data_IF_747570460716
#
_entry.id   IF_747570460716
#
_cell.length_a   1.000
_cell.length_b   1.000
_cell.length_c   1.000
_cell.angle_alpha   90.00
_cell.angle_beta   90.00
_cell.angle_gamma   90.00
#
_symmetry.space_group_name_H-M   'P 1'
#
loop_
_entity.id
_entity.type
_entity.pdbx_description
1 polymer ?
#
# COMPACT_ATOMS: atom_id res chain seq x y z
N UNK A 1 4.16 -17.23 7.16
CA UNK A 1 3.99 -15.66 6.79
C UNK A 1 3.82 -15.71 5.19
N UNK A 2 3.03 -14.56 4.92
CA UNK A 2 3.21 -14.21 3.21
C UNK A 2 3.38 -12.63 3.25
N UNK A 3 4.64 -12.03 2.62
CA UNK A 3 5.13 -11.13 2.47
C UNK A 3 4.08 -9.99 1.01
N UNK A 4 3.90 -8.69 1.69
CA UNK A 4 3.11 -8.08 0.44
C UNK A 4 3.73 -7.14 0.29
N UNK A 5 4.35 -6.64 -1.16
CA UNK A 5 5.24 -5.58 -1.38
C UNK A 5 4.27 -4.81 -2.35
N UNK A 6 4.36 -3.91 -2.52
CA UNK A 6 3.57 -2.93 -3.26
C UNK A 6 4.50 -1.36 -3.75
N UNK A 7 4.75 -1.04 -4.44
CA UNK A 7 5.30 0.08 -5.03
C UNK A 7 4.43 1.17 -5.60
N UNK A 8 4.46 2.48 -5.92
CA UNK A 8 3.78 3.09 -6.96
C UNK A 8 4.88 3.93 -6.85
N UNK A 9 4.16 5.15 -8.63
CA UNK A 9 4.78 6.02 -9.31
C UNK A 9 3.51 6.91 -9.04
N UNK A 10 3.77 8.43 -8.63
CA UNK A 10 2.28 8.81 -8.74
C UNK A 10 2.30 10.12 -9.62
N UNK A 11 1.38 10.35 -10.25
CA UNK A 11 1.36 11.97 -11.49
C UNK A 11 1.79 13.21 -10.45
N UNK A 12 2.36 13.83 -11.81
CA UNK A 12 2.93 14.88 -10.85
C UNK A 12 1.40 15.91 -10.07
N UNK A 13 2.23 16.90 -9.21
CA UNK A 13 1.00 17.80 -8.98
C UNK A 13 0.12 16.88 -8.07
N UNK A 14 0.61 16.15 -7.48
CA UNK A 14 -0.32 15.05 -6.16
C UNK A 14 0.01 14.71 -4.89
N UNK A 15 1.10 15.77 -4.79
CA UNK A 15 2.03 15.74 -3.20
C UNK A 15 0.83 15.40 -2.35
N UNK A 16 -0.14 16.26 -1.90
CA UNK A 16 -0.75 16.21 -0.76
C UNK A 16 -1.97 15.17 -1.15
N UNK A 17 -2.22 14.59 -2.00
CA UNK A 17 -3.44 13.24 -2.17
C UNK A 17 -2.52 12.27 -2.27
N UNK A 18 -1.85 12.01 -2.23
CA UNK A 18 0.03 11.10 -2.39
C UNK A 18 -0.24 11.28 -0.21
N UNK A 19 0.02 11.92 0.23
CA UNK A 19 0.39 12.12 1.68
C UNK A 19 -1.10 11.75 2.37
N UNK A 20 -2.42 12.05 1.67
CA UNK A 20 -3.43 11.58 2.28
C UNK A 20 -3.81 9.93 2.53
N UNK A 21 -3.34 9.56 0.89
CA UNK A 21 -3.04 8.04 0.60
C UNK A 21 -2.46 7.14 1.36
N UNK A 22 -1.03 7.63 1.31
CA UNK A 22 -0.31 6.75 2.44
C UNK A 22 -0.21 6.81 4.13
N UNK A 23 -0.88 8.23 4.50
CA UNK A 23 -1.40 8.07 5.97
C UNK A 23 -2.92 7.57 5.59
N UNK A 24 -3.52 7.54 5.24
CA UNK A 24 -4.94 6.59 5.18
C UNK A 24 -4.18 4.98 5.15
N UNK A 25 -3.49 4.74 4.18
CA UNK A 25 -2.79 3.52 4.07
C UNK A 25 -2.16 2.88 5.13
N UNK A 26 -1.40 3.86 6.01
CA UNK A 26 -0.45 3.34 7.35
C UNK A 26 -1.78 2.94 8.31
N UNK A 27 -3.13 3.55 8.39
CA UNK A 27 -4.06 3.36 9.24
C UNK A 27 -5.11 2.16 9.47
N UNK A 28 -4.79 1.68 8.36
CA UNK A 28 -5.45 0.30 7.89
C UNK A 28 -4.89 -0.64 9.07
N UNK A 29 -3.61 -0.79 9.44
CA UNK A 29 -3.15 -1.44 10.50
C UNK A 29 -3.38 -1.27 11.71
N UNK A 30 -3.63 -2.00 12.45
CA UNK A 30 -4.50 -2.09 13.97
C UNK A 30 -6.22 -1.82 13.72
N UNK A 31 -6.21 -1.72 12.55
CA UNK A 31 -8.23 -1.65 12.15
C UNK A 31 -8.38 -3.08 11.00
N UNK A 32 -7.94 -3.26 10.47
CA UNK A 32 -7.87 -4.71 9.46
C UNK A 32 -6.83 -5.46 9.96
N UNK A 33 -7.79 -6.42 10.94
CA UNK A 33 -7.15 -7.57 11.93
C UNK A 33 -6.45 -8.56 11.19
N UNK A 34 -6.18 -8.54 10.01
CA UNK A 34 -5.50 -9.38 8.65
C UNK A 34 -4.43 -9.03 8.85
N UNK A 35 -3.96 -7.64 9.18
CA UNK A 35 -2.82 -7.22 8.74
C UNK A 35 -1.80 -7.32 9.78
N UNK A 36 -0.94 -8.20 9.89
CA UNK A 36 0.04 -8.80 10.74
C UNK A 36 0.76 -7.64 11.62
N UNK A 37 1.24 -7.08 10.33
CA UNK A 37 2.73 -6.33 10.63
C UNK A 37 2.81 -4.93 9.52
N UNK A 38 3.18 -4.35 9.27
CA UNK A 38 3.18 -2.84 8.01
C UNK A 38 4.18 -1.79 7.97
N UNK A 39 4.47 -1.31 7.15
CA UNK A 39 4.98 -0.01 6.96
C UNK A 39 4.88 0.57 5.82
N UNK A 40 4.59 1.77 5.89
CA UNK A 40 4.81 2.69 4.04
C UNK A 40 5.61 3.61 4.35
N UNK A 41 6.77 3.95 3.38
CA UNK A 41 7.64 4.71 3.42
C UNK A 41 7.75 5.38 1.92
N UNK A 42 8.37 6.38 1.85
CA UNK A 42 8.84 7.18 0.68
C UNK A 42 10.13 7.26 0.30
N UNK A 43 10.05 7.11 -1.08
CA UNK A 43 11.34 7.46 -1.64
C UNK A 43 11.92 8.23 -1.25
N UNK A 44 13.14 8.63 -0.88
CA UNK A 44 13.93 9.66 -0.20
C UNK A 44 15.31 10.39 -1.46
N UNK A 45 15.83 9.09 -2.25
CA UNK A 45 16.92 9.39 -2.94
C UNK A 45 16.66 10.25 -4.23
N UNK A 46 15.35 10.11 -4.71
CA UNK A 46 14.91 11.14 -5.62
C UNK A 46 15.28 10.62 -7.39
N UNK A 47 15.72 8.98 -7.13
CA UNK A 47 16.24 8.42 -8.46
C UNK A 47 15.27 8.04 -9.86
N UNK A 48 14.10 8.78 -9.06
CA UNK A 48 13.29 8.44 -10.07
C UNK A 48 12.21 7.55 -10.67
N UNK A 49 12.51 6.21 -10.30
CA UNK A 49 11.37 5.41 -10.68
C UNK A 49 10.13 4.99 -9.83
N UNK A 50 10.00 5.06 -8.68
CA UNK A 50 8.61 4.93 -7.25
C UNK A 50 9.11 5.93 -6.64
N UNK A 51 7.92 5.86 -6.04
CA UNK A 51 7.52 7.27 -4.71
C UNK A 51 7.95 6.44 -3.46
N UNK A 52 6.45 5.66 -3.36
CA UNK A 52 6.40 5.16 -2.36
C UNK A 52 6.47 3.44 -2.60
N UNK A 53 6.60 3.03 -1.03
CA UNK A 53 6.35 1.13 -0.82
C UNK A 53 5.55 1.33 0.14
N UNK A 54 4.69 0.00 0.10
CA UNK A 54 3.87 -0.82 1.30
C UNK A 54 5.04 -1.92 1.53
N UNK A 55 5.11 -2.53 2.47
CA UNK A 55 5.90 -3.74 3.21
C UNK A 55 3.80 -4.27 4.01
N UNK A 56 3.56 -5.16 3.94
CA UNK A 56 2.90 -5.66 4.85
C UNK A 56 2.64 -7.38 4.83
N UNK A 57 2.52 -8.17 6.68
CA UNK A 57 2.26 -9.34 6.25
C UNK A 57 1.38 -9.46 6.56
N UNK A 58 0.84 -10.76 6.23
CA UNK A 58 -0.17 -11.96 6.48
C UNK A 58 -0.22 -13.34 7.07
N UNK A 59 -0.91 -13.99 7.45
CA UNK A 59 -0.64 -15.08 8.09
C UNK A 59 -0.88 -16.02 6.22
N UNK A 60 -1.49 -15.85 6.02
CA UNK A 60 -1.82 -16.57 4.67
C UNK A 60 -2.18 -16.00 3.51
N UNK A 61 -2.61 -16.19 2.19
CA UNK A 61 -3.03 -15.61 0.94
C UNK A 61 -4.70 -15.83 1.09
N UNK A 62 -5.05 -16.85 2.06
CA UNK A 62 -6.63 -16.23 1.90
C UNK A 62 -6.91 -14.91 2.80
N UNK A 63 -5.92 -14.85 4.09
CA UNK A 63 -5.63 -13.29 4.82
C UNK A 63 -5.71 -12.03 4.25
N UNK A 64 -4.62 -12.23 2.93
CA UNK A 64 -4.14 -11.55 1.98
C UNK A 64 -5.94 -11.16 1.00
N UNK A 65 -6.20 -12.09 0.75
CA UNK A 65 -7.48 -11.59 0.16
C UNK A 65 -8.83 -11.07 0.34
N UNK A 66 -8.47 -11.31 2.06
CA UNK A 66 -9.53 -10.80 2.81
C UNK A 66 -9.64 -9.12 2.56
N UNK A 67 -8.26 -9.07 3.42
CA UNK A 67 -7.69 -7.23 3.41
C UNK A 67 -8.23 -7.08 1.83
N UNK A 68 -7.68 -7.32 1.25
CA UNK A 68 -7.89 -6.87 -0.56
C UNK A 68 -9.79 -6.16 -0.47
N UNK A 69 -10.51 -7.16 -0.21
CA UNK A 69 -11.75 -7.05 -0.62
C UNK A 69 -12.82 -6.41 1.03
N UNK A 70 -11.86 -6.15 1.70
CA UNK A 70 -11.88 -5.31 2.87
C UNK A 70 -13.01 -3.98 2.44
N UNK A 71 -13.99 -3.43 3.21
CA UNK A 71 -14.31 -2.21 2.23
C UNK A 71 -13.73 -0.77 2.76
N UNK A 72 -12.79 -0.64 3.82
CA UNK A 72 -11.67 -0.02 3.87
C UNK A 72 -10.51 0.00 3.48
N UNK A 73 -10.43 -1.03 3.31
CA UNK A 73 -9.10 -1.00 2.07
C UNK A 73 -9.82 -0.56 1.01
N UNK A 74 -10.61 -1.13 0.14
CA UNK A 74 -11.42 -0.71 -1.19
C UNK A 74 -11.36 1.09 -1.15
N UNK A 75 -11.58 1.48 -0.08
CA UNK A 75 -11.56 2.98 -0.47
C UNK A 75 -10.50 3.93 -0.11
N UNK A 76 -9.38 2.95 0.56
CA UNK A 76 -8.22 4.10 0.38
C UNK A 76 -7.34 3.46 -0.88
N UNK A 77 -7.46 2.31 -1.66
CA UNK A 77 -7.16 2.12 -2.63
C UNK A 77 -7.87 2.95 -4.21
N UNK A 78 -9.35 3.53 -3.94
CA UNK A 78 -10.01 4.07 -4.22
C UNK A 78 -9.23 5.45 -4.48
N UNK A 79 -8.28 5.83 -3.84
CA UNK A 79 -7.94 7.44 -3.74
C UNK A 79 -6.39 6.79 -4.50
N UNK A 80 -5.91 5.92 -4.17
CA UNK A 80 -4.56 5.39 -5.07
C UNK A 80 -5.05 5.93 -6.77
N UNK A 81 -5.84 5.02 -6.69
CA UNK A 81 -6.27 4.81 -8.28
C UNK A 81 -6.47 6.25 -8.77
N UNK A 82 -6.85 7.29 -8.66
CA UNK A 82 -6.97 8.51 -9.44
C UNK A 82 -5.35 9.32 -9.36
N UNK A 83 -4.65 8.58 -8.21
CA UNK A 83 -3.52 9.72 -8.69
C UNK A 83 -2.04 9.15 -8.90
N UNK A 84 -2.15 7.62 -9.30
CA UNK A 84 -0.73 6.80 -9.50
C UNK A 84 -0.76 6.71 -10.71
N UNK A 85 -0.05 7.08 -11.15
CA UNK A 85 0.78 6.78 -12.55
C UNK A 85 0.95 5.00 -13.20
N UNK A 86 1.93 4.66 -12.14
CA UNK A 86 2.22 2.95 -11.70
C UNK A 86 2.03 2.68 -10.81
N UNK A 87 1.78 1.27 -10.56
CA UNK A 87 1.17 0.33 -9.34
C UNK A 87 2.02 -1.05 -10.06
N UNK A 88 2.88 -1.11 -8.81
CA UNK A 88 3.57 -2.82 -8.94
C UNK A 88 3.47 -3.54 -7.62
N UNK A 89 3.39 -5.04 -8.03
CA UNK A 89 2.94 -6.10 -6.69
C UNK A 89 3.66 -6.74 -6.67
N UNK A 90 4.54 -7.44 -5.69
CA UNK A 90 4.66 -8.69 -5.44
C UNK A 90 4.28 -9.32 -3.80
N UNK A 91 4.25 -10.77 -4.19
CA UNK A 91 3.76 -11.17 -2.94
C UNK A 91 4.27 -12.67 -2.97
N UNK A 92 5.32 -13.27 -1.55
CA UNK A 92 5.91 -13.94 -1.40
C UNK A 92 5.48 -14.59 0.04
N UNK A 93 6.46 -16.30 0.21
CA UNK A 93 6.06 -16.80 1.56
C UNK A 93 7.39 -16.40 2.25
N UNK A 94 6.93 -15.89 3.60
CA UNK A 94 8.54 -15.62 4.15
C UNK A 94 8.73 -16.80 4.64
#
# INVERSE_FOLDING_TARGET
MIRHIVMWKFKEGTEEQKKEFLSKLQALYGVIPQIKAQQVNEDIAGGGNYDAVLISDFESLEDLAIYKKDPRHVAVSNLCKSIRESRVAVDYQL
#
